data_IF_463509844120
#
_entry.id   IF_463509844120
#
_cell.length_a   1.000
_cell.length_b   1.000
_cell.length_c   1.000
_cell.angle_alpha   90.00
_cell.angle_beta   90.00
_cell.angle_gamma   90.00
#
_symmetry.space_group_name_H-M   'P 1'
#
loop_
_entity.id
_entity.type
_entity.pdbx_description
1 polymer ?
#
# COMPACT_ATOMS: atom_id res chain seq x y z
N UNK A 1 28.95 8.99 -9.40
CA UNK A 1 28.62 10.32 -9.06
C UNK A 1 29.52 10.99 -8.37
N UNK A 2 30.27 12.17 -8.37
CA UNK A 2 31.00 12.81 -7.37
C UNK A 2 30.36 13.78 -6.58
N UNK A 3 30.31 13.66 -5.45
CA UNK A 3 29.70 15.01 -4.16
C UNK A 3 31.01 15.66 -3.98
N UNK A 4 30.77 16.85 -4.71
CA UNK A 4 32.50 17.66 -3.90
C UNK A 4 31.63 18.78 -3.39
N UNK A 5 32.29 18.98 -2.29
CA UNK A 5 32.18 20.05 -0.93
C UNK A 5 33.37 20.70 -0.50
N UNK A 6 33.41 21.84 -0.30
CA UNK A 6 34.76 22.36 0.10
C UNK A 6 34.51 22.08 1.88
N UNK A 7 35.81 22.45 2.22
CA UNK A 7 35.51 22.02 3.84
C UNK A 7 34.62 22.25 4.64
N UNK A 8 34.49 21.00 5.40
CA UNK A 8 32.78 21.30 6.14
C UNK A 8 32.78 22.22 7.34
N UNK A 9 32.20 23.39 7.92
CA UNK A 9 32.72 24.67 8.74
C UNK A 9 31.63 24.33 10.52
N UNK A 10 31.40 23.06 10.51
CA UNK A 10 30.36 22.43 11.24
C UNK A 10 30.57 21.04 12.20
N UNK A 11 32.04 20.60 11.79
CA UNK A 11 32.62 19.82 12.88
C UNK A 11 32.02 18.22 12.72
N UNK A 12 31.43 18.03 11.95
CA UNK A 12 30.07 16.96 11.85
C UNK A 12 28.67 16.90 12.70
N UNK A 13 28.11 18.03 13.09
CA UNK A 13 26.76 18.78 13.69
C UNK A 13 26.15 18.21 13.01
N UNK A 14 25.94 18.97 11.66
CA UNK A 14 24.85 18.88 10.58
C UNK A 14 25.00 17.86 9.76
N UNK A 15 23.93 17.36 8.89
CA UNK A 15 23.71 16.24 8.01
C UNK A 15 23.23 16.98 6.91
N UNK A 16 24.54 16.73 5.90
CA UNK A 16 23.98 17.90 4.33
C UNK A 16 22.89 16.46 3.72
N UNK A 17 22.11 17.22 2.44
CA UNK A 17 20.97 16.36 2.29
C UNK A 17 21.16 17.14 0.94
N UNK A 18 20.71 16.62 -0.17
CA UNK A 18 20.68 17.01 -1.88
C UNK A 18 19.83 15.41 -2.26
N UNK A 19 19.51 16.10 -3.17
CA UNK A 19 18.74 15.12 -4.28
C UNK A 19 19.92 14.69 -5.64
N UNK A 20 19.50 13.18 -5.41
CA UNK A 20 20.04 12.75 -6.73
C UNK A 20 19.34 12.19 -7.55
N UNK A 21 19.44 12.67 -8.86
CA UNK A 21 18.44 11.96 -9.74
C UNK A 21 18.44 10.85 -9.99
N UNK A 22 17.37 10.35 -10.64
CA UNK A 22 17.26 8.57 -10.78
C UNK A 22 18.00 8.51 -12.13
N UNK A 23 18.25 9.28 -13.04
CA UNK A 23 19.80 8.65 -14.27
C UNK A 23 21.10 9.14 -14.05
N UNK A 24 21.11 9.32 -12.59
CA UNK A 24 22.70 8.91 -11.86
C UNK A 24 22.69 7.73 -11.72
N UNK A 25 21.72 6.58 -12.20
CA UNK A 25 21.71 5.21 -11.59
C UNK A 25 22.12 4.56 -13.02
N UNK A 26 22.68 3.30 -12.96
CA UNK A 26 21.81 2.39 -14.19
C UNK A 26 21.12 1.87 -13.63
N UNK A 27 20.48 0.72 -14.73
CA UNK A 27 19.70 -0.07 -14.46
C UNK A 27 20.85 -1.62 -13.91
N UNK A 28 20.70 -2.23 -12.54
CA UNK A 28 22.01 -3.22 -12.16
C UNK A 28 22.71 -2.30 -10.73
N UNK A 29 23.99 -3.12 -10.94
CA UNK A 29 24.74 -2.59 -10.02
C UNK A 29 25.56 -1.11 -9.91
N UNK A 30 25.08 -0.31 -9.19
CA UNK A 30 25.89 1.23 -9.28
C UNK A 30 27.01 1.24 -7.83
N UNK A 31 28.00 2.26 -8.29
CA UNK A 31 29.08 2.38 -7.24
C UNK A 31 28.76 3.85 -7.18
N UNK A 32 28.52 3.85 -5.19
CA UNK A 32 28.77 5.35 -4.73
C UNK A 32 29.71 5.36 -4.21
N UNK A 33 30.41 6.55 -4.54
CA UNK A 33 32.19 7.14 -4.12
C UNK A 33 31.79 7.98 -3.44
N UNK A 34 32.38 8.16 -2.05
CA UNK A 34 32.67 9.48 -1.20
C UNK A 34 33.87 10.26 -1.03
N UNK A 35 34.58 11.51 -1.17
CA UNK A 35 35.26 11.67 -0.96
C UNK A 35 35.49 13.17 0.22
N UNK A 36 36.02 12.78 1.29
CA UNK A 36 35.76 13.66 2.59
C UNK A 36 37.40 14.27 2.71
N UNK A 37 37.21 15.63 2.66
CA UNK A 37 38.21 16.49 3.24
C UNK A 37 38.36 16.70 4.80
N UNK A 38 39.43 16.69 5.43
CA UNK A 38 40.16 17.51 6.76
C UNK A 38 40.34 18.73 6.39
N UNK A 39 39.80 20.18 6.56
CA UNK A 39 40.24 21.05 6.18
C UNK A 39 41.49 21.81 7.01
N UNK A 40 41.60 21.18 8.27
CA UNK A 40 42.74 21.62 9.25
C UNK A 40 43.57 20.38 9.63
N UNK A 41 44.90 20.01 9.44
CA UNK A 41 45.61 19.02 9.92
C UNK A 41 45.99 18.66 11.42
N UNK A 42 45.42 19.75 11.65
CA UNK A 42 45.57 19.76 13.58
C UNK A 42 44.27 19.28 14.14
N UNK A 43 42.98 19.26 13.02
CA UNK A 43 41.83 18.73 13.93
C UNK A 43 41.79 17.25 14.27
N UNK A 44 41.22 16.90 15.22
CA UNK A 44 41.27 15.46 16.24
C UNK A 44 40.38 14.92 15.18
N UNK A 45 39.51 15.41 14.79
CA UNK A 45 37.83 14.22 13.89
C UNK A 45 37.49 14.48 12.39
N UNK A 46 37.36 13.54 12.03
CA UNK A 46 36.54 13.38 10.60
C UNK A 46 35.43 12.35 10.58
N UNK A 47 34.33 12.79 10.69
CA UNK A 47 33.18 12.01 10.77
C UNK A 47 32.44 11.99 9.46
N UNK A 48 31.53 10.77 8.63
CA UNK A 48 30.71 10.04 7.66
C UNK A 48 30.10 9.48 7.69
N UNK A 49 28.70 9.59 7.59
CA UNK A 49 27.68 8.68 7.73
C UNK A 49 26.88 9.27 6.73
N UNK A 50 25.95 8.08 5.93
CA UNK A 50 25.27 8.54 4.70
C UNK A 50 23.57 7.41 4.81
N UNK A 51 23.26 8.32 4.62
CA UNK A 51 21.54 7.76 4.17
C UNK A 51 21.20 7.82 2.54
N UNK A 52 20.84 6.92 1.93
CA UNK A 52 19.94 7.08 0.98
C UNK A 52 18.30 6.26 0.52
N UNK A 53 17.54 7.66 0.46
CA UNK A 53 16.02 7.42 0.43
C UNK A 53 15.61 7.11 -0.67
N UNK A 54 15.31 6.42 -1.17
CA UNK A 54 14.73 6.07 -2.71
C UNK A 54 13.26 6.15 -2.70
N UNK A 55 12.62 7.09 -3.12
CA UNK A 55 11.54 7.60 -3.52
C UNK A 55 10.62 6.64 -4.67
N UNK A 56 10.21 5.69 -4.53
CA UNK A 56 9.56 4.71 -5.63
C UNK A 56 8.44 5.71 -6.91
N UNK A 57 8.52 5.41 -8.12
CA UNK A 57 7.31 6.09 -8.61
C UNK A 57 5.86 5.52 -8.91
N UNK A 58 5.32 4.96 -8.21
CA UNK A 58 3.73 5.16 -8.32
C UNK A 58 3.37 4.46 -6.99
N UNK A 59 2.39 5.33 -6.35
CA UNK A 59 0.98 4.25 -5.72
C UNK A 59 0.30 4.03 -6.72
N UNK A 60 0.08 2.63 -7.07
CA UNK A 60 -1.04 1.78 -7.89
C UNK A 60 -1.82 1.75 -7.00
N UNK A 61 -3.30 1.77 -7.36
CA UNK A 61 -4.47 2.00 -6.65
C UNK A 61 -4.75 0.15 -7.90
N UNK A 62 -4.54 -0.71 -6.38
CA UNK A 62 -4.85 -2.60 -7.42
C UNK A 62 -6.53 -2.33 -7.58
N UNK A 63 -7.22 -2.03 -6.35
CA UNK A 63 -8.84 -1.41 -6.19
C UNK A 63 -9.07 -0.52 -5.88
N UNK A 64 -9.87 0.43 -6.60
CA UNK A 64 -10.12 1.29 -6.55
C UNK A 64 -11.31 1.27 -5.23
N UNK A 65 -11.62 2.46 -4.45
CA UNK A 65 -12.82 2.75 -3.72
C UNK A 65 -14.03 2.80 -5.08
N UNK A 66 -15.44 2.00 -4.56
CA UNK A 66 -16.31 2.14 -5.10
C UNK A 66 -16.18 0.58 -6.53
N UNK A 67 -15.00 0.07 -6.01
CA UNK A 67 -14.81 -1.57 -6.88
C UNK A 67 -16.05 -2.16 -6.78
N UNK A 68 -16.14 -2.65 -7.83
CA UNK A 68 -17.33 -3.95 -7.62
C UNK A 68 -16.76 -5.22 -6.81
N UNK A 69 -17.56 -5.63 -6.25
CA UNK A 69 -17.33 -7.04 -5.45
C UNK A 69 -18.02 -7.88 -5.41
N UNK A 70 -17.94 -9.76 -5.03
CA UNK A 70 -18.96 -10.62 -4.74
C UNK A 70 -19.24 -10.53 -3.23
N UNK A 71 -20.49 -10.65 -2.93
CA UNK A 71 -20.36 -10.73 -1.16
C UNK A 71 -21.44 -11.77 -0.64
N UNK A 72 -20.85 -12.31 0.40
CA UNK A 72 -22.44 -13.51 0.88
C UNK A 72 -22.21 -12.70 2.37
N UNK A 73 -23.50 -12.47 2.62
CA UNK A 73 -24.18 -11.80 3.98
C UNK A 73 -25.18 -12.52 3.90
N UNK A 74 -24.65 -14.01 5.20
CA UNK A 74 -26.03 -15.00 5.79
C UNK A 74 -25.64 -15.53 6.97
N UNK A 75 -24.61 -14.94 7.74
CA UNK A 75 -23.66 -15.42 8.71
C UNK A 75 -23.08 -16.92 8.79
N UNK A 76 -22.84 -17.62 7.68
CA UNK A 76 -22.24 -19.02 7.01
C UNK A 76 -20.84 -18.75 6.33
N UNK A 77 -20.30 -19.10 7.47
CA UNK A 77 -18.75 -19.59 6.35
C UNK A 77 -18.41 -20.57 5.60
N UNK A 78 -18.57 -20.42 3.71
CA UNK A 78 -18.10 -21.04 2.98
C UNK A 78 -17.13 -21.51 3.29
N UNK A 79 -16.41 -23.22 2.95
CA UNK A 79 -15.20 -23.51 3.10
C UNK A 79 -14.54 -23.52 2.17
N UNK A 80 -13.17 -23.16 2.42
CA UNK A 80 -12.36 -22.60 1.09
C UNK A 80 -12.42 -21.54 0.07
N UNK A 81 -13.64 -20.48 0.59
CA UNK A 81 -13.68 -19.11 0.14
C UNK A 81 -12.93 -17.98 -0.37
N UNK A 82 -12.03 -18.53 0.33
CA UNK A 82 -10.34 -17.50 0.33
C UNK A 82 -9.98 -17.91 -1.13
N UNK A 83 -10.07 -19.09 -1.35
CA UNK A 83 -8.85 -19.32 -2.09
C UNK A 83 -9.46 -18.58 -3.77
N UNK A 84 -8.77 -18.91 -4.79
CA UNK A 84 -8.83 -18.45 -6.05
C UNK A 84 -9.53 -19.26 -6.94
N UNK A 85 -9.27 -20.53 -6.66
CA UNK A 85 -10.33 -21.84 -6.80
C UNK A 85 -12.02 -21.73 -6.57
N UNK A 86 -12.43 -21.39 -5.99
CA UNK A 86 -13.53 -21.05 -4.96
C UNK A 86 -14.98 -20.65 -5.95
N UNK A 87 -15.77 -21.15 -6.32
CA UNK A 87 -16.61 -21.07 -6.96
C UNK A 87 -17.81 -20.43 -6.77
N UNK A 88 -17.84 -18.76 -6.95
CA UNK A 88 -18.99 -18.11 -5.81
C UNK A 88 -20.40 -17.89 -7.33
N UNK A 89 -20.43 -18.38 -8.80
CA UNK A 89 -21.00 -18.15 -9.95
C UNK A 89 -22.23 -19.25 -9.90
N UNK A 90 -22.04 -20.67 -9.61
CA UNK A 90 -23.20 -21.52 -9.96
C UNK A 90 -23.13 -22.62 -9.11
N UNK A 91 -23.69 -23.28 -8.39
CA UNK A 91 -25.10 -22.84 -7.87
C UNK A 91 -25.24 -21.82 -6.74
N UNK A 92 -23.60 -21.76 -6.31
CA UNK A 92 -23.70 -20.84 -5.11
C UNK A 92 -23.40 -19.29 -5.70
N UNK A 93 -24.14 -18.98 -6.12
CA UNK A 93 -24.40 -17.16 -6.76
C UNK A 93 -24.19 -16.68 -5.78
N UNK A 94 -23.05 -15.63 -5.81
CA UNK A 94 -23.03 -14.58 -4.40
C UNK A 94 -23.17 -13.33 -5.35
N UNK A 95 -24.24 -13.03 -4.82
CA UNK A 95 -24.31 -11.19 -4.88
C UNK A 95 -23.35 -10.71 -5.39
N UNK A 96 -23.88 -9.87 -6.44
CA UNK A 96 -22.50 -8.71 -6.36
C UNK A 96 -23.34 -7.19 -6.30
N UNK A 97 -22.20 -6.24 -6.27
CA UNK A 97 -22.33 -4.68 -5.90
C UNK A 97 -21.14 -4.20 -6.12
N UNK A 98 -21.12 -2.11 -5.92
CA UNK A 98 -20.31 -1.55 -5.68
C UNK A 98 -20.16 -1.30 -4.70
N UNK A 99 -18.69 -0.78 -4.10
CA UNK A 99 -17.84 -0.63 -2.78
C UNK A 99 -18.74 0.97 -2.46
N UNK A 100 -19.26 1.85 -1.73
CA UNK A 100 -19.14 1.09 -0.02
C UNK A 100 -20.32 0.63 0.05
N UNK A 101 -20.41 -0.84 0.96
CA UNK A 101 -21.23 -1.75 0.97
C UNK A 101 -21.39 -1.97 2.85
N UNK A 102 -22.39 -2.09 3.04
CA UNK A 102 -23.39 -1.78 4.50
C UNK A 102 -24.71 -1.43 4.88
N UNK A 103 -24.78 -0.67 5.48
CA UNK A 103 -26.37 0.42 6.29
C UNK A 103 -26.43 0.97 7.05
N UNK A 104 -27.02 2.01 7.16
CA UNK A 104 -27.43 2.80 8.34
C UNK A 104 -27.01 4.24 8.34
N UNK A 105 -25.96 4.58 7.19
CA UNK A 105 -25.65 6.26 7.18
C UNK A 105 -25.63 6.97 6.13
N UNK A 106 -26.58 6.12 4.99
CA UNK A 106 -27.48 6.84 4.09
C UNK A 106 -26.38 7.05 2.55
N UNK A 107 -25.04 6.84 3.02
CA UNK A 107 -24.35 6.84 1.81
C UNK A 107 -23.77 5.25 1.10
N UNK A 108 -24.38 4.26 1.52
CA UNK A 108 -24.32 3.02 0.82
C UNK A 108 -24.44 2.90 -0.14
N UNK A 109 -23.37 2.80 -1.22
CA UNK A 109 -23.75 2.26 -2.91
C UNK A 109 -24.33 0.91 -2.81
N UNK A 110 -23.87 -0.14 -2.00
CA UNK A 110 -24.67 -1.07 -1.92
C UNK A 110 -24.85 -1.54 -0.29
N UNK A 111 -26.62 -2.05 -0.05
CA UNK A 111 -26.90 -2.36 1.16
C UNK A 111 -26.88 -3.66 0.96
N UNK A 112 -26.25 -4.37 2.23
CA UNK A 112 -26.22 -6.07 2.49
C UNK A 112 -27.21 -6.37 3.09
N UNK A 113 -27.79 -7.61 3.40
CA UNK A 113 -28.83 -8.21 4.04
C UNK A 113 -27.88 -8.22 5.49
N UNK A 114 -28.78 -7.83 6.41
CA UNK A 114 -28.25 -8.16 7.87
C UNK A 114 -28.69 -9.27 8.83
N UNK A 115 -30.07 -10.05 8.01
CA UNK A 115 -30.42 -10.78 9.25
C UNK A 115 -31.42 -10.26 10.14
N UNK A 116 -31.46 -9.21 10.38
CA UNK A 116 -32.32 -8.42 11.26
C UNK A 116 -33.68 -8.38 11.09
N UNK A 117 -34.47 -7.45 11.19
CA UNK A 117 -35.86 -6.84 10.60
C UNK A 117 -35.57 -5.79 10.21
N UNK A 118 -36.45 -4.56 9.54
CA UNK A 118 -36.60 -3.82 9.00
C UNK A 118 -36.14 -3.63 7.35
N UNK A 119 -35.75 -2.21 6.80
CA UNK A 119 -34.74 -2.84 5.18
C UNK A 119 -33.45 -2.39 5.44
N UNK A 120 -33.61 -2.86 3.99
CA UNK A 120 -32.05 -3.95 3.84
C UNK A 120 -31.07 -2.74 4.20
N UNK A 121 -31.33 -1.39 3.87
CA UNK A 121 -30.12 -0.47 4.34
C UNK A 121 -30.36 0.39 5.66
N UNK A 122 -31.87 0.20 6.37
CA UNK A 122 -31.76 0.72 8.02
C UNK A 122 -32.53 -0.80 8.69
N UNK A 123 -31.60 -1.78 8.79
CA UNK A 123 -31.84 -2.98 9.52
C UNK A 123 -31.76 -2.67 10.93
N UNK A 124 -33.23 -2.84 11.73
CA UNK A 124 -33.57 -3.08 13.25
C UNK A 124 -33.28 -4.41 13.71
N UNK A 125 -33.22 -4.34 15.28
CA UNK A 125 -32.82 -5.63 16.05
C UNK A 125 -31.18 -6.32 15.50
N UNK A 126 -31.40 -7.75 15.94
CA UNK A 126 -30.03 -8.14 15.81
C UNK A 126 -29.47 -8.19 14.26
N UNK A 127 -28.04 -8.24 14.05
CA UNK A 127 -27.37 -8.26 13.00
C UNK A 127 -26.54 -9.36 12.84
N UNK A 128 -26.59 -9.89 11.95
CA UNK A 128 -25.41 -10.97 11.13
C UNK A 128 -24.26 -10.16 11.72
N UNK A 129 -22.78 -10.94 12.30
CA UNK A 129 -21.51 -10.56 12.69
C UNK A 129 -20.86 -10.39 11.76
N UNK A 130 -21.27 -11.33 10.46
CA UNK A 130 -20.31 -12.36 9.46
C UNK A 130 -20.81 -11.54 8.07
N UNK A 131 -20.07 -11.02 7.35
CA UNK A 131 -20.23 -10.62 5.97
C UNK A 131 -18.95 -10.96 5.20
N UNK A 132 -19.00 -11.82 4.14
CA UNK A 132 -17.67 -11.95 3.97
C UNK A 132 -17.91 -11.52 2.21
N UNK A 133 -16.92 -10.89 1.53
CA UNK A 133 -16.52 -10.17 0.55
C UNK A 133 -15.20 -10.45 -0.75
N UNK A 134 -15.79 -10.98 -1.73
CA UNK A 134 -14.56 -11.70 -2.99
C UNK A 134 -14.34 -10.66 -4.19
N UNK A 135 -13.16 -10.60 -4.12
CA UNK A 135 -12.28 -9.92 -5.77
C UNK A 135 -11.34 -10.28 -5.93
N UNK A 136 -11.46 -10.49 -7.18
CA UNK A 136 -10.36 -11.30 -7.82
C UNK A 136 -9.26 -10.07 -7.91
N UNK A 137 -8.11 -10.40 -7.87
CA UNK A 137 -6.86 -8.98 -8.91
C UNK A 137 -5.82 -9.77 -9.31
N UNK A 138 -5.34 -9.22 -10.45
CA UNK A 138 -4.30 -9.70 -11.12
C UNK A 138 -3.38 -8.61 -11.00
N UNK A 139 -1.94 -8.85 -10.96
CA UNK A 139 -0.90 -8.45 -10.22
C UNK A 139 -0.11 -9.31 -11.76
N UNK A 140 0.39 -8.22 -12.70
CA UNK A 140 1.39 -8.80 -13.64
C UNK A 140 2.71 -9.09 -13.73
N UNK A 141 3.02 -8.08 -12.59
CA UNK A 141 4.45 -7.86 -12.11
C UNK A 141 4.48 -7.19 -10.70
N UNK A 142 4.82 -8.02 -9.87
CA UNK A 142 4.87 -7.76 -8.21
C UNK A 142 6.20 -6.73 -8.62
N UNK A 143 7.01 -6.60 -9.36
CA UNK A 143 8.32 -5.55 -9.22
C UNK A 143 8.24 -4.47 -9.40
N UNK A 144 7.04 -4.16 -9.67
CA UNK A 144 6.46 -2.96 -9.75
C UNK A 144 5.51 -1.91 -8.52
N UNK A 145 5.73 -2.84 -7.51
CA UNK A 145 5.16 -2.22 -6.41
C UNK A 145 6.40 -2.24 -5.18
N UNK A 146 6.59 -1.50 -4.28
CA UNK A 146 6.69 -1.42 -2.81
C UNK A 146 6.70 -3.24 -2.27
N UNK A 147 6.34 -3.42 -1.28
CA UNK A 147 5.67 -4.32 -0.48
C UNK A 147 4.79 -3.55 0.21
N UNK A 148 3.46 -4.17 0.03
CA UNK A 148 2.16 -4.77 0.07
C UNK A 148 1.78 -3.98 1.75
#
# INVERSE_FOLDING_TARGET
>A
MVLWHPCASDDGDAINTFTIPSSAFSAGTNVIAVEVHQCNLGSSDLVFDMELVGNPIADVTLIPFGSNWKYLANNSRPANWETVGYNDVTPLLWPNGNAQFGYGDGDEATCVPSGGGGTLCLPTGNKWTTTYFRKTVTIPNTALYTPF
#
